data_IF_853855225377
#
_entry.id   IF_853855225377
#
_cell.length_a   1.000
_cell.length_b   1.000
_cell.length_c   1.000
_cell.angle_alpha   90.00
_cell.angle_beta   90.00
_cell.angle_gamma   90.00
#
_symmetry.space_group_name_H-M   'P 1'
#
loop_
_entity.id
_entity.type
_entity.pdbx_description
1 polymer ?
#
# COMPACT_ATOMS: atom_id res chain seq x y z
N UNK A 1 -4.52 -14.87 -32.91
CA UNK A 1 -3.48 -14.67 -31.59
C UNK A 1 -4.29 -14.44 -30.62
N UNK A 2 -5.27 -15.38 -29.50
CA UNK A 2 -6.10 -14.69 -28.50
C UNK A 2 -4.77 -13.78 -27.64
N UNK A 3 -4.92 -12.63 -27.41
CA UNK A 3 -4.17 -11.47 -26.10
C UNK A 3 -4.69 -12.11 -24.92
N UNK A 4 -3.66 -13.31 -24.07
CA UNK A 4 -3.91 -12.69 -22.48
C UNK A 4 -3.73 -11.62 -22.03
N UNK A 5 -5.27 -11.34 -22.50
CA UNK A 5 -5.58 -9.99 -21.27
C UNK A 5 -5.16 -10.13 -19.76
N UNK A 6 -4.52 -9.98 -18.48
CA UNK A 6 -4.14 -9.81 -17.46
C UNK A 6 -4.90 -8.44 -16.91
N UNK A 7 -6.30 -8.78 -16.16
CA UNK A 7 -6.62 -7.68 -15.47
C UNK A 7 -6.26 -7.36 -14.35
N UNK A 8 -5.16 -6.56 -14.14
CA UNK A 8 -4.88 -5.78 -13.00
C UNK A 8 -6.11 -4.75 -12.31
N UNK A 9 -6.28 -5.35 -10.69
CA UNK A 9 -7.70 -4.39 -10.45
C UNK A 9 -6.58 -4.46 -9.08
N UNK A 10 -6.33 -3.07 -9.03
CA UNK A 10 -5.67 -2.74 -7.84
C UNK A 10 -6.89 -1.92 -6.90
N UNK A 11 -6.93 -2.02 -5.55
CA UNK A 11 -7.97 -1.34 -4.51
C UNK A 11 -7.10 -1.23 -3.21
N UNK A 12 -6.85 -0.05 -2.86
CA UNK A 12 -6.43 0.59 -1.71
C UNK A 12 -7.42 0.72 -0.48
N UNK A 13 -7.58 -0.32 0.58
CA UNK A 13 -8.06 0.32 1.64
C UNK A 13 -7.44 0.41 2.79
N UNK A 14 -8.06 1.68 3.77
CA UNK A 14 -7.81 2.01 4.77
C UNK A 14 -8.60 1.77 6.18
N UNK A 15 -8.10 0.48 7.05
CA UNK A 15 -9.40 0.39 8.07
C UNK A 15 -9.29 1.74 9.12
N UNK A 16 -10.74 1.71 8.97
CA UNK A 16 -11.22 2.79 10.21
C UNK A 16 -10.75 2.72 11.64
N UNK A 17 -9.82 1.21 12.10
CA UNK A 17 -9.54 0.83 12.98
C UNK A 17 -8.00 0.80 13.48
N UNK A 18 -7.18 2.39 13.62
CA UNK A 18 -6.29 2.54 13.79
C UNK A 18 -5.64 2.19 15.31
N UNK A 19 -5.20 1.20 16.09
CA UNK A 19 -4.69 1.17 17.62
C UNK A 19 -3.87 2.19 17.45
N UNK A 20 -3.68 2.71 18.61
CA UNK A 20 -2.37 3.53 19.21
C UNK A 20 -1.29 2.77 19.41
N UNK A 21 -0.14 2.74 18.65
CA UNK A 21 1.12 2.46 18.78
C UNK A 21 2.02 2.74 19.50
N UNK A 22 3.05 2.01 19.88
CA UNK A 22 4.26 2.66 20.67
C UNK A 22 5.94 2.07 19.51
N UNK A 23 6.85 2.63 19.31
CA UNK A 23 7.96 2.86 18.93
C UNK A 23 8.42 3.31 18.40
N UNK A 24 9.88 3.42 18.25
CA UNK A 24 10.87 4.33 17.28
C UNK A 24 10.42 4.30 15.94
N UNK A 25 10.56 5.71 14.95
CA UNK A 25 10.30 5.68 13.38
C UNK A 25 11.40 5.65 12.77
N UNK A 26 11.52 4.83 11.68
CA UNK A 26 12.34 4.51 11.15
C UNK A 26 12.10 4.46 9.53
N UNK A 27 13.29 4.45 8.54
CA UNK A 27 12.98 4.55 6.97
C UNK A 27 12.07 5.51 6.29
N UNK A 28 11.70 7.19 6.50
CA UNK A 28 10.49 7.29 6.63
C UNK A 28 10.46 7.45 5.12
N UNK A 29 9.05 7.85 4.60
CA UNK A 29 8.77 8.45 3.14
C UNK A 29 8.26 9.91 3.49
N UNK A 30 8.52 10.69 2.38
CA UNK A 30 7.75 11.87 2.09
C UNK A 30 6.89 12.20 1.18
N UNK A 31 5.41 12.48 1.36
CA UNK A 31 4.69 12.48 0.37
C UNK A 31 4.42 13.62 -0.22
N UNK A 32 4.44 14.35 -1.25
CA UNK A 32 4.23 15.72 -1.55
C UNK A 32 2.16 15.60 -1.23
N UNK A 33 1.99 16.98 -0.42
CA UNK A 33 0.69 17.37 -0.59
C UNK A 33 -0.31 17.50 -1.24
N UNK A 34 0.32 18.74 -2.21
CA UNK A 34 -0.35 19.28 -3.65
C UNK A 34 -1.86 19.77 -3.05
N UNK A 35 -1.67 20.61 -1.85
CA UNK A 35 -2.81 21.07 -1.37
C UNK A 35 -4.12 20.34 -0.95
N UNK A 36 -3.67 19.16 -0.75
CA UNK A 36 -4.60 17.49 -0.05
C UNK A 36 -4.15 18.06 1.38
N UNK A 37 -5.33 17.78 2.08
CA UNK A 37 -5.25 17.91 3.39
C UNK A 37 -5.86 16.07 3.90
N UNK A 38 -6.20 15.55 3.65
CA UNK A 38 -6.65 14.23 3.62
C UNK A 38 -5.36 13.11 3.35
N UNK A 39 -5.22 12.26 4.40
CA UNK A 39 -3.99 10.85 4.22
C UNK A 39 -4.51 10.54 3.02
N UNK A 40 -5.88 9.72 2.75
CA UNK A 40 -6.50 8.97 1.99
C UNK A 40 -6.08 9.28 0.80
N UNK A 41 -6.80 11.13 0.40
CA UNK A 41 -6.77 11.60 -0.80
C UNK A 41 -4.93 12.09 -1.16
N UNK A 42 -3.44 11.96 -0.50
CA UNK A 42 -2.21 12.15 -0.60
C UNK A 42 -1.68 10.99 -0.79
N UNK A 43 -2.23 10.02 -0.08
CA UNK A 43 -2.17 8.07 -0.25
C UNK A 43 -2.18 8.45 -1.94
N UNK A 44 -3.78 8.54 -2.53
CA UNK A 44 -4.47 8.12 -4.14
C UNK A 44 -3.31 9.10 -4.78
N UNK A 45 -2.78 9.94 -4.62
CA UNK A 45 -2.36 10.93 -5.19
C UNK A 45 -0.90 10.52 -5.56
N UNK A 46 -0.10 9.91 -4.70
CA UNK A 46 1.14 9.21 -4.71
C UNK A 46 1.09 7.89 -4.44
N UNK A 47 0.56 7.42 -5.32
CA UNK A 47 0.09 6.29 -5.04
C UNK A 47 1.50 4.82 -5.43
N UNK A 48 1.63 5.42 -6.39
CA UNK A 48 2.90 4.49 -7.09
C UNK A 48 3.91 4.93 -5.81
N UNK A 49 4.48 6.03 -5.29
CA UNK A 49 5.61 5.96 -4.87
C UNK A 49 4.85 4.95 -3.36
N UNK A 50 4.12 5.82 -2.91
CA UNK A 50 3.51 5.04 -1.56
C UNK A 50 3.69 3.30 -1.75
N UNK A 51 3.19 2.65 -2.71
CA UNK A 51 2.86 0.99 -2.97
C UNK A 51 4.62 0.46 -2.94
N UNK A 52 5.37 1.49 -3.41
CA UNK A 52 7.09 0.83 -3.68
C UNK A 52 7.33 1.33 -2.51
N UNK A 53 7.03 2.23 -1.84
CA UNK A 53 8.07 1.86 -0.08
C UNK A 53 7.00 1.29 0.65
N UNK A 54 6.13 1.07 0.23
CA UNK A 54 4.97 0.15 1.34
C UNK A 54 5.55 -1.35 1.00
N UNK A 55 5.86 -1.82 -0.14
CA UNK A 55 7.14 -3.07 -1.04
C UNK A 55 8.21 -2.94 0.06
N UNK A 56 9.30 -1.73 -0.22
CA UNK A 56 10.72 -1.60 0.58
C UNK A 56 10.86 -2.16 1.61
N UNK A 57 9.74 -2.27 2.47
CA UNK A 57 9.22 -2.19 3.78
C UNK A 57 8.96 -4.03 4.56
N UNK A 58 8.68 -4.85 3.29
CA UNK A 58 8.00 -6.20 3.21
C UNK A 58 6.96 -6.67 2.92
N UNK A 59 6.50 -6.87 2.16
CA UNK A 59 5.34 -8.07 2.10
C UNK A 59 5.48 -8.97 2.20
N UNK A 60 3.93 -9.82 2.50
CA UNK A 60 3.39 -11.12 2.24
C UNK A 60 3.01 -11.28 1.21
N UNK A 61 3.75 -12.67 0.30
CA UNK A 61 3.20 -12.68 -1.07
C UNK A 61 2.43 -14.13 -1.05
N UNK A 62 1.22 -13.84 -1.20
CA UNK A 62 0.31 -15.53 -1.47
C UNK A 62 0.13 -15.35 -2.95
N UNK A 63 0.41 -16.39 -3.30
CA UNK A 63 0.00 -17.00 -4.50
C UNK A 63 -1.19 -18.34 -4.66
N UNK A 64 -2.13 -18.30 -5.68
CA UNK A 64 -3.42 -18.65 -5.29
C UNK A 64 -3.63 -19.10 -7.09
N UNK A 65 -3.36 -20.75 -7.70
CA UNK A 65 -3.99 -21.11 -9.13
C UNK A 65 -5.14 -21.63 -8.68
N UNK A 66 -6.01 -21.53 -9.71
CA UNK A 66 -7.54 -22.19 -9.90
C UNK A 66 -7.70 -22.28 -11.33
N UNK A 67 -7.62 -23.68 -11.68
CA UNK A 67 -7.85 -24.49 -12.82
C UNK A 67 -9.46 -25.00 -12.76
N UNK A 68 -10.52 -23.96 -13.52
CA UNK A 68 -11.75 -24.43 -14.05
C UNK A 68 -12.08 -24.59 -15.41
N UNK A 69 -12.38 -25.44 -15.94
CA UNK A 69 -13.31 -25.71 -17.39
C UNK A 69 -12.08 -24.98 -18.18
N UNK A 70 -10.91 -25.48 -18.28
CA UNK A 70 -9.47 -25.24 -18.65
C UNK A 70 -9.03 -24.11 -18.81
N UNK A 71 -9.65 -23.31 -17.91
CA UNK A 71 -9.86 -21.60 -17.76
C UNK A 71 -8.96 -21.85 -16.71
N UNK A 72 -7.09 -20.75 -16.68
CA UNK A 72 -6.46 -20.56 -15.52
C UNK A 72 -6.88 -19.30 -14.99
N UNK A 73 -7.12 -19.15 -13.21
CA UNK A 73 -7.32 -18.02 -12.38
C UNK A 73 -5.89 -18.01 -11.66
N UNK A 74 -4.40 -17.20 -11.83
CA UNK A 74 -4.00 -16.99 -11.64
C UNK A 74 -4.26 -15.26 -10.48
N UNK A 75 -4.07 -15.73 -8.81
CA UNK A 75 -3.90 -14.30 -8.38
C UNK A 75 -2.67 -14.28 -7.41
N UNK A 76 -2.09 -12.86 -7.43
CA UNK A 76 -0.97 -12.95 -6.82
C UNK A 76 -1.97 -11.89 -5.47
N UNK A 77 -1.78 -12.05 -4.36
CA UNK A 77 -2.09 -11.32 -2.89
C UNK A 77 -0.95 -10.86 -2.08
N UNK A 78 -0.66 -9.53 -2.71
CA UNK A 78 0.73 -8.90 -1.63
C UNK A 78 -0.56 -8.09 -0.52
N UNK A 79 0.11 -8.62 0.86
CA UNK A 79 -0.32 -8.54 2.44
C UNK A 79 1.23 -7.64 2.32
N UNK A 80 0.37 -6.65 3.23
CA UNK A 80 1.97 -5.97 4.02
C UNK A 80 1.50 -6.47 5.64
N UNK A 81 2.51 -6.56 6.05
CA UNK A 81 2.74 -7.02 7.27
C UNK A 81 1.76 -5.82 8.20
N UNK A 82 1.30 -6.49 9.29
CA UNK A 82 0.45 -5.34 10.23
C UNK A 82 1.63 -4.26 11.00
N UNK A 83 1.89 -3.12 10.62
CA UNK A 83 2.82 -2.39 11.27
C UNK A 83 2.14 -1.21 11.39
N UNK A 84 2.89 -0.70 12.71
CA UNK A 84 2.23 0.44 13.18
C UNK A 84 2.87 2.07 12.11
N UNK A 85 2.60 3.23 12.32
CA UNK A 85 3.10 4.09 11.07
C UNK A 85 2.78 5.22 12.15
N UNK A 86 3.80 6.21 12.54
CA UNK A 86 3.49 7.46 12.82
C UNK A 86 3.73 8.39 11.60
N UNK A 87 2.69 9.43 11.39
CA UNK A 87 2.25 10.17 10.16
C UNK A 87 2.33 11.60 10.47
N UNK A 88 3.51 12.06 9.99
CA UNK A 88 3.67 13.62 10.34
C UNK A 88 3.33 14.79 9.65
N UNK A 89 2.26 15.51 9.47
CA UNK A 89 1.80 16.37 8.33
C UNK A 89 2.94 17.46 8.50
N UNK A 90 2.56 18.70 7.39
CA UNK A 90 3.82 19.48 7.10
C UNK A 90 2.82 19.93 6.16
N UNK A 91 3.11 21.58 5.82
CA UNK A 91 2.28 22.70 4.67
C UNK A 91 2.52 21.34 3.27
N UNK A 92 3.55 21.35 2.94
CA UNK A 92 4.19 21.30 1.69
C UNK A 92 4.21 19.39 1.51
N UNK A 93 4.11 18.24 2.79
CA UNK A 93 4.42 17.27 2.89
C UNK A 93 3.89 15.96 3.73
N UNK A 94 3.49 14.61 3.85
CA UNK A 94 3.34 14.43 4.42
C UNK A 94 5.07 13.43 4.56
N UNK A 95 4.57 13.34 6.19
CA UNK A 95 6.14 11.67 6.43
C UNK A 95 5.33 10.75 7.05
N UNK A 96 5.52 9.80 6.40
CA UNK A 96 5.12 8.32 6.95
C UNK A 96 6.34 7.55 7.15
N UNK A 97 6.19 7.14 8.45
CA UNK A 97 7.52 6.25 9.15
C UNK A 97 6.53 5.05 9.59
N UNK A 98 7.45 3.89 9.23
CA UNK A 98 7.05 2.68 10.43
C UNK A 98 7.47 2.87 11.84
N UNK A 99 7.25 2.52 12.74
CA UNK A 99 7.46 2.04 14.05
C UNK A 99 8.22 0.28 14.16
N UNK A 100 9.43 0.67 15.14
CA UNK A 100 9.51 -0.68 15.30
C UNK A 100 9.83 -0.80 17.00
#
# INVERSE_FOLDING_TARGET
MVKNAIMYNESLEISPAMKKCSGEPYNPIFLETNDKKNLKDILSANNEEFVEYIHSLGLNVSYRDLTTNYQNISTTILTLKTTCFKVDFNDNFVKISPLK
#
